data_IF_390209870072
#
_entry.id   IF_390209870072
#
_cell.length_a   1.000
_cell.length_b   1.000
_cell.length_c   1.000
_cell.angle_alpha   90.00
_cell.angle_beta   90.00
_cell.angle_gamma   90.00
#
_symmetry.space_group_name_H-M   'P 1'
#
loop_
_entity.id
_entity.type
_entity.pdbx_description
1 polymer ?
#
# COMPACT_ATOMS: atom_id res chain seq x y z
N UNK A 1 25.87 -14.40 8.67
CA UNK A 1 24.68 -13.77 8.76
C UNK A 1 25.02 -12.20 9.50
N UNK A 2 25.56 -11.64 10.15
CA UNK A 2 25.85 -10.71 11.69
C UNK A 2 26.20 -9.45 10.49
N UNK A 3 27.48 -9.52 9.78
CA UNK A 3 28.00 -8.43 8.95
C UNK A 3 26.96 -7.57 7.92
N UNK A 4 25.68 -8.06 7.27
CA UNK A 4 24.60 -7.68 6.51
C UNK A 4 23.58 -7.06 8.19
N UNK A 5 23.10 -7.70 9.09
CA UNK A 5 22.85 -6.91 9.67
C UNK A 5 23.41 -5.63 10.07
N UNK A 6 24.79 -5.49 10.46
CA UNK A 6 25.45 -4.40 11.14
C UNK A 6 25.64 -3.71 10.23
N UNK A 7 25.51 -3.55 9.06
CA UNK A 7 25.35 -2.79 7.68
C UNK A 7 24.40 -2.50 7.26
N UNK A 8 23.20 -2.89 7.84
CA UNK A 8 21.71 -2.23 7.72
C UNK A 8 21.13 -1.63 8.64
N UNK A 9 21.77 -1.70 9.60
CA UNK A 9 21.60 -0.66 11.43
C UNK A 9 22.09 0.64 10.99
N UNK A 10 23.43 0.18 10.22
CA UNK A 10 24.34 1.53 10.52
C UNK A 10 23.30 2.61 9.51
N UNK A 11 22.75 2.08 8.17
CA UNK A 11 22.08 2.31 7.37
C UNK A 11 21.01 3.04 7.72
N UNK A 12 20.19 2.47 8.33
CA UNK A 12 18.97 2.99 9.21
C UNK A 12 19.04 3.94 10.16
N UNK A 13 20.41 4.08 10.51
CA UNK A 13 20.56 5.00 11.93
C UNK A 13 20.94 6.48 10.83
N UNK A 14 21.93 6.48 9.91
CA UNK A 14 22.17 7.51 8.90
C UNK A 14 21.41 8.31 8.18
N UNK A 15 19.71 7.43 7.74
CA UNK A 15 18.41 7.76 7.39
C UNK A 15 17.47 8.56 8.69
N UNK A 16 17.68 8.03 9.68
CA UNK A 16 17.05 8.57 11.02
C UNK A 16 18.01 10.06 10.59
N UNK A 17 19.25 10.04 11.35
CA UNK A 17 19.73 11.12 12.08
C UNK A 17 19.82 12.28 10.90
N UNK A 18 19.32 12.02 9.01
CA UNK A 18 19.10 12.84 8.06
C UNK A 18 17.68 13.57 8.33
N UNK A 19 17.04 12.65 8.64
CA UNK A 19 15.17 12.86 9.08
C UNK A 19 15.14 13.54 10.30
N UNK A 20 15.93 13.53 11.38
CA UNK A 20 16.03 14.18 12.58
C UNK A 20 17.24 15.35 12.87
N UNK A 21 17.23 15.97 11.55
CA UNK A 21 18.63 16.79 11.80
C UNK A 21 18.25 17.86 13.21
N UNK A 22 19.09 18.62 13.60
CA UNK A 22 19.68 19.38 14.96
C UNK A 22 18.23 20.77 14.24
N UNK A 23 17.22 21.58 15.01
CA UNK A 23 16.62 22.51 15.01
C UNK A 23 17.68 23.48 14.33
N UNK A 24 16.73 24.37 13.26
CA UNK A 24 16.97 25.05 12.08
C UNK A 24 17.31 24.54 10.75
N UNK A 25 17.63 23.25 11.04
CA UNK A 25 17.73 22.48 9.90
C UNK A 25 16.95 21.63 8.94
N UNK A 26 16.08 21.67 7.93
CA UNK A 26 15.48 20.88 7.20
C UNK A 26 15.92 19.37 6.92
N UNK A 27 15.62 18.53 7.56
CA UNK A 27 15.19 16.95 6.78
C UNK A 27 15.07 16.56 6.40
N UNK A 28 15.56 15.69 5.46
CA UNK A 28 16.15 14.86 4.37
C UNK A 28 14.95 13.29 4.16
N UNK A 29 14.35 13.28 3.37
CA UNK A 29 13.82 11.66 3.63
C UNK A 29 14.74 10.92 2.77
N UNK A 30 14.21 9.48 3.14
CA UNK A 30 15.42 8.60 2.04
C UNK A 30 14.63 7.03 2.67
N UNK A 31 15.48 6.24 1.84
CA UNK A 31 14.72 4.49 1.49
C UNK A 31 16.21 3.39 1.38
N UNK A 32 16.13 2.31 2.40
CA UNK A 32 16.54 1.75 1.99
C UNK A 32 15.52 -0.27 2.05
N UNK A 33 16.47 -0.81 1.70
CA UNK A 33 16.21 -2.20 1.89
C UNK A 33 16.26 -2.89 2.88
N UNK A 34 15.81 -3.91 4.17
CA UNK A 34 15.99 -4.69 4.98
C UNK A 34 16.19 -6.24 4.52
N UNK A 35 16.82 -6.55 4.75
CA UNK A 35 17.30 -8.36 5.01
C UNK A 35 16.55 -9.27 5.53
N UNK A 36 15.63 -10.24 5.50
CA UNK A 36 14.96 -11.23 5.71
C UNK A 36 15.54 -12.29 6.35
N UNK A 37 15.43 -12.82 7.21
CA UNK A 37 15.58 -14.50 7.66
C UNK A 37 15.10 -14.99 6.19
N UNK A 38 15.76 -16.61 6.57
CA UNK A 38 15.15 -17.64 5.64
C UNK A 38 14.62 -16.84 4.21
N UNK A 39 15.50 -16.04 3.26
CA UNK A 39 15.38 -15.93 1.85
C UNK A 39 14.02 -14.98 1.83
N UNK A 40 13.63 -14.63 2.42
CA UNK A 40 12.49 -13.90 2.20
C UNK A 40 12.59 -12.23 1.23
N UNK A 41 11.35 -11.94 0.96
CA UNK A 41 11.72 -11.13 0.23
C UNK A 41 11.81 -9.82 1.19
N UNK A 42 13.03 -8.76 0.81
CA UNK A 42 13.85 -7.29 1.74
C UNK A 42 12.36 -6.47 2.19
N UNK A 43 12.60 -6.39 3.08
CA UNK A 43 11.51 -4.92 3.63
C UNK A 43 12.03 -3.77 2.76
N UNK A 44 11.35 -2.97 2.53
CA UNK A 44 11.53 -1.58 1.55
C UNK A 44 10.64 -0.72 3.33
N UNK A 45 11.95 0.17 3.11
CA UNK A 45 12.09 0.82 4.79
C UNK A 45 12.40 2.63 3.76
N UNK A 46 11.24 3.97 4.57
CA UNK A 46 10.96 4.90 3.56
C UNK A 46 10.99 5.53 5.35
N UNK A 47 12.23 6.88 5.27
CA UNK A 47 12.15 7.50 6.25
C UNK A 47 11.89 9.44 6.23
N UNK A 48 10.96 9.59 6.67
CA UNK A 48 10.48 11.29 5.81
C UNK A 48 10.63 12.20 7.52
N UNK A 49 11.28 13.14 7.53
CA UNK A 49 10.86 14.25 8.56
C UNK A 49 9.46 14.95 8.34
N UNK A 50 8.98 14.99 9.33
CA UNK A 50 7.51 16.05 9.69
C UNK A 50 7.68 16.97 10.33
N UNK A 51 6.93 17.41 10.04
CA UNK A 51 6.52 18.91 9.88
C UNK A 51 6.31 19.51 11.27
N UNK A 52 6.73 20.05 11.76
CA UNK A 52 6.27 20.64 13.38
C UNK A 52 5.23 21.53 13.85
N UNK A 53 4.46 21.81 12.42
CA UNK A 53 3.44 22.35 13.04
C UNK A 53 2.35 21.41 12.75
N UNK A 54 2.14 20.69 12.53
CA UNK A 54 1.00 19.51 12.40
C UNK A 54 0.25 18.51 13.44
N UNK A 55 1.35 18.55 14.73
CA UNK A 55 1.06 17.56 15.47
C UNK A 55 0.97 18.18 16.87
N UNK A 56 0.29 18.34 17.87
CA UNK A 56 0.34 17.93 19.63
C UNK A 56 1.33 17.67 20.25
N UNK A 57 2.41 17.13 19.54
CA UNK A 57 3.66 16.37 20.32
C UNK A 57 4.22 17.17 21.01
N UNK A 58 3.75 18.20 21.84
CA UNK A 58 4.18 19.56 22.35
C UNK A 58 5.55 19.45 23.35
N UNK A 59 5.69 18.32 23.65
CA UNK A 59 7.57 18.50 24.66
C UNK A 59 8.44 17.63 23.89
N UNK A 60 8.33 17.30 22.86
CA UNK A 60 9.41 16.19 22.29
C UNK A 60 9.72 17.35 20.75
N UNK A 61 10.75 17.06 20.62
CA UNK A 61 11.29 17.45 19.48
C UNK A 61 11.30 16.99 17.62
N UNK A 62 12.34 16.90 16.97
CA UNK A 62 12.09 16.59 15.85
C UNK A 62 11.32 15.27 15.76
N UNK A 63 10.30 15.04 14.67
CA UNK A 63 9.95 13.34 14.51
C UNK A 63 9.99 13.07 13.11
N UNK A 64 9.77 11.68 13.19
CA UNK A 64 9.76 11.07 11.37
C UNK A 64 9.36 10.14 11.13
N UNK A 65 8.20 9.90 10.20
CA UNK A 65 7.76 8.58 10.28
C UNK A 65 8.37 7.86 9.04
N UNK A 66 8.74 6.31 9.87
CA UNK A 66 9.16 5.33 9.28
C UNK A 66 7.79 4.01 8.84
N UNK A 67 7.85 4.10 7.46
CA UNK A 67 7.11 3.54 6.82
C UNK A 67 8.26 2.24 6.14
N UNK A 68 7.17 1.26 6.73
CA UNK A 68 7.81 -0.21 6.50
C UNK A 68 7.03 -0.78 5.70
N UNK A 69 7.19 -0.99 4.47
CA UNK A 69 6.87 -2.04 3.29
C UNK A 69 7.21 -3.00 3.03
N UNK A 70 6.09 -4.21 3.20
CA UNK A 70 6.22 -5.78 3.49
C UNK A 70 5.68 -6.10 1.38
N UNK A 71 6.59 -6.64 0.93
CA UNK A 71 5.85 -7.01 -0.63
C UNK A 71 5.62 -8.24 -0.23
N UNK A 72 5.69 -9.33 0.99
CA UNK A 72 5.14 -9.98 0.92
C UNK A 72 3.72 -10.50 1.87
N UNK A 73 3.19 -9.18 2.32
CA UNK A 73 2.11 -8.54 2.98
C UNK A 73 0.82 -8.74 1.84
N UNK A 74 -0.47 -8.84 2.26
CA UNK A 74 -1.47 -9.59 1.58
C UNK A 74 -1.92 -7.55 0.93
N UNK A 75 -2.15 -7.24 -0.23
CA UNK A 75 -2.10 -6.40 -0.44
C UNK A 75 -3.80 -5.92 0.31
N UNK A 76 -3.78 -4.85 1.09
CA UNK A 76 -4.85 -4.06 1.88
C UNK A 76 -5.68 -3.12 1.09
N UNK A 77 -6.31 -3.27 0.12
CA UNK A 77 -7.13 -2.65 -0.92
C UNK A 77 -8.38 -2.16 -0.04
N UNK A 78 -8.86 -0.75 0.32
CA UNK A 78 -10.09 -0.32 0.94
C UNK A 78 -10.80 -0.29 -0.43
N UNK A 79 -11.97 -1.16 -0.43
CA UNK A 79 -13.04 -1.20 -1.37
C UNK A 79 -13.91 0.46 -1.12
N UNK A 80 -14.16 1.14 -0.35
CA UNK A 80 -14.63 2.65 -0.14
C UNK A 80 -13.64 4.01 -1.33
N UNK A 81 -12.25 3.65 -1.05
CA UNK A 81 -11.36 4.24 -1.33
C UNK A 81 -11.44 3.90 -3.54
N UNK A 82 -10.96 2.59 -3.27
CA UNK A 82 -11.62 1.99 -4.84
C UNK A 82 -12.59 2.79 -5.22
N UNK A 83 -13.77 2.84 -4.45
CA UNK A 83 -15.22 3.07 -5.32
C UNK A 83 -15.31 4.56 -4.85
N UNK A 84 -14.37 5.53 -4.88
CA UNK A 84 -14.57 7.19 -4.71
C UNK A 84 -13.61 7.15 -5.88
N UNK A 85 -12.32 6.70 -5.84
CA UNK A 85 -11.14 7.11 -6.75
C UNK A 85 -11.56 7.08 -8.19
N UNK A 86 -12.57 5.62 -8.30
CA UNK A 86 -12.86 5.24 -9.54
C UNK A 86 -14.27 5.35 -9.85
N UNK A 87 -15.18 6.18 -9.37
CA UNK A 87 -16.54 6.31 -9.46
C UNK A 87 -17.16 4.75 -9.32
N UNK A 88 -16.87 3.90 -8.62
CA UNK A 88 -17.36 2.52 -8.30
C UNK A 88 -18.66 2.55 -7.93
N UNK A 89 -19.68 1.73 -8.14
CA UNK A 89 -20.62 1.26 -6.50
C UNK A 89 -19.87 0.06 -5.65
N UNK A 90 -20.85 0.28 -4.96
CA UNK A 90 -20.27 -0.60 -3.53
C UNK A 90 -19.54 -2.00 -3.85
N UNK A 91 -20.82 -2.68 -4.86
CA UNK A 91 -20.54 -3.81 -5.12
C UNK A 91 -19.82 -3.82 -6.48
N UNK A 92 -19.34 -2.87 -7.47
CA UNK A 92 -18.50 -3.05 -8.53
C UNK A 92 -16.95 -3.04 -7.67
N UNK A 93 -16.82 -2.02 -6.58
CA UNK A 93 -15.49 -1.72 -5.76
C UNK A 93 -15.47 -3.39 -4.87
N UNK A 94 -15.93 -3.74 -4.85
CA UNK A 94 -16.12 -5.32 -3.79
C UNK A 94 -15.57 -6.08 -4.96
N UNK A 95 -15.98 -6.43 -5.85
CA UNK A 95 -16.08 -7.12 -7.12
C UNK A 95 -14.01 -6.65 -8.05
N UNK A 96 -13.59 -5.76 -8.00
CA UNK A 96 -12.67 -5.12 -8.43
C UNK A 96 -11.45 -5.46 -7.47
N UNK A 97 -11.82 -5.09 -6.69
CA UNK A 97 -10.68 -5.18 -5.13
C UNK A 97 -10.42 -6.96 -5.04
N UNK A 98 -11.31 -8.10 -5.10
CA UNK A 98 -11.16 -9.31 -5.29
C UNK A 98 -10.90 -9.93 -6.25
N UNK A 99 -10.50 -8.92 -7.20
CA UNK A 99 -9.86 -9.62 -8.69
C UNK A 99 -8.89 -8.66 -8.46
N UNK A 100 -8.00 -7.31 -8.09
CA UNK A 100 -6.71 -7.45 -7.90
C UNK A 100 -6.04 -7.62 -7.09
N UNK A 101 -6.74 -8.70 -5.72
CA UNK A 101 -6.22 -9.35 -4.70
C UNK A 101 -6.00 -10.95 -4.96
N UNK A 102 -6.11 -11.30 -6.41
CA UNK A 102 -5.88 -12.32 -7.19
C UNK A 102 -7.00 -13.54 -7.17
N UNK A 103 -8.06 -12.99 -7.20
CA UNK A 103 -9.78 -14.11 -6.89
C UNK A 103 -10.40 -13.96 -8.53
N UNK A 104 -9.69 -15.28 -8.67
CA UNK A 104 -10.82 -15.50 -10.30
C UNK A 104 -12.12 -15.43 -10.13
N UNK A 105 -12.90 -14.93 -11.49
CA UNK A 105 -13.93 -14.69 -11.50
C UNK A 105 -14.84 -16.15 -10.92
N UNK A 106 -14.43 -17.53 -11.01
CA UNK A 106 -15.39 -18.50 -10.22
C UNK A 106 -15.09 -18.48 -8.82
N UNK A 107 -14.14 -17.80 -7.77
CA UNK A 107 -13.75 -17.60 -6.74
C UNK A 107 -14.91 -16.78 -6.38
N UNK A 108 -14.87 -15.69 -6.96
CA UNK A 108 -15.68 -14.37 -6.77
C UNK A 108 -17.43 -15.02 -7.23
N UNK A 109 -17.66 -15.45 -7.68
CA UNK A 109 -19.05 -16.44 -7.89
C UNK A 109 -19.43 -17.20 -6.83
N UNK A 110 -18.75 -18.30 -6.68
CA UNK A 110 -18.77 -18.68 -5.27
C UNK A 110 -18.88 -17.78 -3.95
N UNK A 111 -17.68 -16.98 -3.72
CA UNK A 111 -17.93 -15.95 -2.61
C UNK A 111 -19.11 -15.46 -2.24
N UNK A 112 -19.23 -14.74 -3.05
CA UNK A 112 -20.74 -14.13 -3.55
C UNK A 112 -22.11 -14.50 -3.22
N UNK A 113 -22.16 -16.05 -3.76
CA UNK A 113 -23.42 -16.76 -4.21
C UNK A 113 -24.24 -16.40 -5.65
N UNK A 114 -23.36 -15.89 -6.26
CA UNK A 114 -23.37 -15.18 -7.93
C UNK A 114 -22.84 -16.67 -9.02
N UNK A 115 -24.18 -16.38 -9.60
CA UNK A 115 -23.16 -17.25 -11.14
C UNK A 115 -22.16 -16.68 -11.35
N UNK A 116 -21.52 -17.21 -12.91
CA UNK A 116 -20.33 -16.93 -13.20
C UNK A 116 -20.63 -15.96 -14.65
N UNK A 117 -21.89 -16.03 -14.82
CA UNK A 117 -22.41 -15.11 -15.77
C UNK A 117 -22.21 -13.75 -14.98
N UNK A 118 -23.27 -13.88 -13.96
CA UNK A 118 -23.00 -12.53 -13.40
C UNK A 118 -22.21 -11.57 -13.14
N UNK A 119 -21.04 -12.91 -12.44
CA UNK A 119 -19.80 -11.70 -12.15
C UNK A 119 -19.05 -11.64 -13.37
N UNK A 120 -19.14 -11.95 -14.50
CA UNK A 120 -18.48 -11.54 -15.96
C UNK A 120 -19.36 -10.37 -16.09
N UNK A 121 -20.86 -10.49 -16.48
CA UNK A 121 -21.57 -8.96 -16.91
C UNK A 121 -21.22 -7.88 -15.46
N UNK A 122 -20.90 -8.22 -14.62
CA UNK A 122 -20.50 -6.96 -13.54
C UNK A 122 -19.00 -6.44 -13.85
N UNK A 123 -17.95 -7.24 -14.38
CA UNK A 123 -16.92 -7.32 -14.95
C UNK A 123 -17.14 -6.19 -16.06
N UNK A 124 -17.87 -6.65 -17.32
CA UNK A 124 -17.70 -5.73 -18.53
C UNK A 124 -18.46 -4.65 -18.11
N UNK A 125 -19.28 -4.46 -17.10
CA UNK A 125 -19.62 -3.38 -16.96
C UNK A 125 -18.64 -1.80 -16.10
N UNK A 126 -17.79 -2.79 -15.32
CA UNK A 126 -16.90 -1.98 -14.78
C UNK A 126 -15.81 -1.40 -15.63
N UNK A 127 -15.37 -2.43 -16.59
CA UNK A 127 -14.62 -1.86 -17.86
C UNK A 127 -14.85 -1.35 -18.77
N UNK A 128 -16.22 -1.21 -18.76
CA UNK A 128 -16.99 -0.07 -19.66
C UNK A 128 -16.43 1.28 -19.37
N UNK A 129 -17.53 1.37 -17.79
CA UNK A 129 -17.53 2.24 -17.00
C UNK A 129 -15.89 3.25 -16.65
N UNK A 130 -14.82 2.16 -16.68
CA UNK A 130 -13.42 2.85 -16.95
C UNK A 130 -13.04 2.82 -17.52
N UNK A 131 -13.39 2.92 -19.30
CA UNK A 131 -12.85 2.90 -20.27
C UNK A 131 -11.94 2.07 -20.48
N UNK A 132 -11.41 1.01 -20.47
CA UNK A 132 -10.80 -0.31 -20.35
C UNK A 132 -11.39 -1.75 -20.53
N UNK A 133 -10.59 -2.06 -21.99
CA UNK A 133 -10.78 -3.32 -22.19
C UNK A 133 -10.63 -4.24 -21.66
N UNK A 134 -9.15 -4.56 -20.90
CA UNK A 134 -8.55 -5.84 -19.96
C UNK A 134 -8.69 -5.27 -18.94
N UNK A 135 -8.98 -6.23 -17.92
CA UNK A 135 -8.95 -6.97 -16.69
C UNK A 135 -7.87 -6.46 -16.33
N UNK A 136 -6.24 -6.41 -17.00
CA UNK A 136 -5.10 -6.45 -16.56
C UNK A 136 -4.98 -4.89 -16.19
N UNK A 137 -5.75 -4.03 -17.30
CA UNK A 137 -5.88 -3.02 -16.78
C UNK A 137 -6.24 -2.19 -15.50
N UNK A 138 -7.53 -2.44 -15.29
CA UNK A 138 -8.39 -2.75 -14.23
C UNK A 138 -7.33 -2.89 -13.16
N UNK A 139 -6.95 -3.92 -12.70
CA UNK A 139 -6.10 -4.24 -11.48
C UNK A 139 -5.56 -3.37 -11.65
N UNK A 140 -4.44 -2.49 -12.65
CA UNK A 140 -3.31 -2.33 -12.10
C UNK A 140 -3.40 -0.71 -12.01
N UNK A 141 -4.68 -0.08 -12.20
CA UNK A 141 -5.59 1.08 -11.47
C UNK A 141 -5.65 0.69 -10.21
N UNK A 142 -6.18 -0.54 -9.61
CA UNK A 142 -6.72 -0.65 -8.45
C UNK A 142 -5.65 -0.81 -7.97
N UNK A 143 -4.04 -1.50 -8.22
CA UNK A 143 -3.07 -1.48 -7.47
C UNK A 143 -1.89 -0.44 -7.60
N UNK A 144 -2.45 0.37 -8.13
CA UNK A 144 -2.19 2.11 -7.64
C UNK A 144 -2.72 2.60 -6.74
N UNK A 145 -3.97 2.38 -5.93
CA UNK A 145 -4.24 2.60 -4.84
C UNK A 145 -3.72 2.03 -3.57
N UNK A 146 -2.85 0.72 -3.98
CA UNK A 146 -2.57 0.24 -2.88
C UNK A 146 -1.48 0.97 -1.81
N UNK A 147 -1.42 1.13 -0.48
CA UNK A 147 -0.05 1.98 0.28
C UNK A 147 -0.87 2.85 0.60
N UNK A 148 -2.41 3.27 0.98
CA UNK A 148 -2.91 3.91 2.11
C UNK A 148 -3.25 2.96 3.18
N UNK A 149 -3.19 3.45 4.38
CA UNK A 149 -3.04 2.44 5.55
C UNK A 149 -4.95 2.45 5.72
N UNK A 150 -5.11 1.10 5.29
CA UNK A 150 -6.62 0.75 5.81
C UNK A 150 -7.31 1.46 7.18
N UNK A 151 -7.68 2.28 7.82
CA UNK A 151 -8.11 2.47 9.23
C UNK A 151 -8.54 0.96 9.84
N UNK A 152 -7.86 0.50 10.97
CA UNK A 152 -8.57 -0.64 11.35
C UNK A 152 -10.43 -0.22 11.79
N UNK A 153 -11.30 -1.15 11.87
CA UNK A 153 -12.31 -0.81 12.31
C UNK A 153 -12.83 -0.07 13.46
#
# INVERSE_FOLDING_TARGET
>A
MGAHARTEDRKLRELLDRALPPPGVQGVSGSMTVGRSHGRTRLAVHVTPLARHEWDFSHRGAAALVLVVDPESPSRIDAGIVAEALGLTPAESRLAVMLATGHSLRDIAERSGRSYGTVRWHLQRILHKQDVSRQADLVRRILSLDGFPVSPP
#
